data_IF_422078295101
#
_entry.id   IF_422078295101
#
_cell.length_a   1.000
_cell.length_b   1.000
_cell.length_c   1.000
_cell.angle_alpha   90.00
_cell.angle_beta   90.00
_cell.angle_gamma   90.00
#
_symmetry.space_group_name_H-M   'P 1'
#
loop_
_entity.id
_entity.type
_entity.pdbx_description
1 polymer ?
#
# COMPACT_ATOMS: atom_id res chain seq x y z
N UNK A 1 -37.39 -27.18 -4.11
CA UNK A 1 -36.59 -26.51 -5.00
C UNK A 1 -35.55 -25.55 -4.57
N UNK A 2 -34.59 -25.79 -4.48
CA UNK A 2 -33.24 -24.78 -3.76
C UNK A 2 -32.65 -23.86 -4.52
N UNK A 3 -33.04 -22.90 -3.89
CA UNK A 3 -33.11 -21.34 -4.82
C UNK A 3 -31.46 -21.07 -4.37
N UNK A 4 -30.41 -21.25 -5.37
CA UNK A 4 -29.22 -20.79 -5.47
C UNK A 4 -29.15 -19.20 -5.18
N UNK A 5 -28.63 -18.73 -4.36
CA UNK A 5 -28.01 -17.65 -3.75
C UNK A 5 -26.72 -17.41 -4.77
N UNK A 6 -26.49 -16.62 -5.56
CA UNK A 6 -25.28 -16.39 -6.47
C UNK A 6 -24.71 -15.63 -5.27
N UNK A 7 -23.75 -16.44 -4.22
CA UNK A 7 -22.87 -15.62 -3.40
C UNK A 7 -21.86 -14.79 -4.41
N UNK A 8 -21.97 -13.72 -4.00
CA UNK A 8 -21.20 -11.95 -5.10
C UNK A 8 -19.73 -12.24 -4.24
N UNK A 9 -18.75 -12.59 -4.79
CA UNK A 9 -17.37 -13.00 -4.11
C UNK A 9 -16.77 -11.41 -4.32
N UNK A 10 -16.05 -10.90 -2.91
CA UNK A 10 -15.66 -9.76 -3.06
C UNK A 10 -14.11 -9.87 -3.16
N UNK A 11 -13.75 -8.67 -4.20
CA UNK A 11 -12.48 -9.10 -4.92
C UNK A 11 -11.81 -7.36 -5.15
N UNK A 12 -10.69 -7.54 -4.29
CA UNK A 12 -9.83 -6.10 -4.33
C UNK A 12 -9.73 -6.05 -5.91
N UNK A 13 -9.33 -4.20 -6.15
CA UNK A 13 -9.14 -4.14 -7.38
C UNK A 13 -7.50 -4.49 -8.01
N UNK A 14 -7.90 -4.46 -9.37
CA UNK A 14 -6.31 -4.96 -9.98
C UNK A 14 -5.35 -4.39 -9.31
N UNK A 15 -3.97 -4.51 -9.25
CA UNK A 15 -3.20 -3.98 -8.54
C UNK A 15 -1.87 -3.92 -10.32
N UNK A 16 -1.73 -2.67 -10.07
CA UNK A 16 -0.42 -2.04 -11.44
C UNK A 16 0.31 -1.39 -10.67
N UNK A 17 -0.26 -0.52 -9.73
CA UNK A 17 0.91 0.07 -8.68
C UNK A 17 0.70 0.58 -7.52
N UNK A 18 1.64 1.63 -6.99
CA UNK A 18 0.90 2.44 -5.55
C UNK A 18 1.50 1.33 -4.43
N UNK A 19 0.69 1.52 -2.93
CA UNK A 19 1.32 0.85 -2.01
C UNK A 19 0.97 -0.55 -2.19
N UNK A 20 1.43 -1.44 -2.46
CA UNK A 20 1.48 -2.99 -2.13
C UNK A 20 1.09 -3.21 -1.08
N UNK A 21 1.37 -2.79 0.31
CA UNK A 21 1.68 -3.67 1.55
C UNK A 21 -0.08 -2.53 1.77
N UNK A 22 -0.12 -1.79 1.55
CA UNK A 22 -1.97 -1.37 1.68
C UNK A 22 -2.83 -2.54 0.56
N UNK A 23 -2.82 -2.94 -0.26
CA UNK A 23 -3.18 -3.43 -1.31
C UNK A 23 -3.24 -4.42 -0.43
N UNK A 24 -2.28 -5.45 -0.04
CA UNK A 24 -2.00 -7.02 0.28
C UNK A 24 -2.88 -6.71 1.67
N UNK A 25 -3.49 -5.73 2.54
CA UNK A 25 -3.82 -6.05 3.48
C UNK A 25 -5.65 -5.84 2.88
N UNK A 26 -6.27 -5.30 1.82
CA UNK A 26 -7.29 -5.33 1.22
C UNK A 26 -7.48 -6.97 0.50
N UNK A 27 -6.31 -6.97 -0.02
CA UNK A 27 -6.47 -8.76 -0.72
C UNK A 27 -6.76 -9.50 0.62
N UNK A 28 -6.71 -9.34 1.77
CA UNK A 28 -6.61 -10.67 2.90
C UNK A 28 -7.59 -9.87 3.20
N UNK A 29 -8.68 -9.01 3.33
CA UNK A 29 -9.88 -8.64 4.14
C UNK A 29 -10.74 -9.33 3.18
N UNK A 30 -10.49 -9.14 1.52
CA UNK A 30 -11.36 -10.37 0.48
C UNK A 30 -11.49 -11.43 0.90
N UNK A 31 -10.52 -11.74 1.37
CA UNK A 31 -9.83 -13.54 1.30
C UNK A 31 -10.62 -14.15 2.68
N UNK A 32 -10.78 -13.01 3.76
CA UNK A 32 -11.53 -13.39 4.95
C UNK A 32 -12.75 -13.38 4.72
N UNK A 33 -13.54 -12.13 3.99
CA UNK A 33 -14.61 -12.15 3.73
C UNK A 33 -14.99 -13.65 2.37
N UNK A 34 -14.16 -14.60 1.60
CA UNK A 34 -14.72 -15.15 1.25
C UNK A 34 -14.27 -16.50 1.68
N UNK A 35 -13.69 -16.56 2.73
CA UNK A 35 -13.20 -17.58 3.46
C UNK A 35 -12.30 -18.52 3.13
N UNK A 36 -11.30 -17.88 2.34
CA UNK A 36 -10.07 -18.07 1.31
C UNK A 36 -9.15 -18.78 2.33
N UNK A 37 -8.62 -19.41 2.23
CA UNK A 37 -7.10 -20.13 2.45
C UNK A 37 -5.69 -19.88 1.83
N UNK A 38 -4.83 -20.26 2.35
CA UNK A 38 -3.85 -19.98 1.62
C UNK A 38 -3.92 -20.23 0.85
N UNK A 39 -4.06 -21.86 0.15
CA UNK A 39 -3.65 -22.21 -0.99
C UNK A 39 -4.59 -21.52 -1.80
N UNK A 40 -5.57 -20.89 -1.57
CA UNK A 40 -6.55 -19.95 -2.15
C UNK A 40 -5.73 -19.05 -2.79
N UNK A 41 -5.49 -18.16 -1.70
CA UNK A 41 -4.86 -17.23 -2.02
C UNK A 41 -3.62 -16.88 -2.81
N UNK A 42 -2.75 -17.49 -2.68
CA UNK A 42 -1.64 -18.32 -3.33
C UNK A 42 -2.03 -18.08 -5.24
N UNK A 43 -3.38 -18.95 -5.34
CA UNK A 43 -3.50 -18.86 -6.58
C UNK A 43 -4.26 -17.77 -6.81
N UNK A 44 -5.13 -17.27 -6.46
CA UNK A 44 -5.82 -15.88 -6.61
C UNK A 44 -4.87 -14.51 -6.97
N UNK A 45 -3.87 -14.31 -5.57
CA UNK A 45 -2.92 -13.35 -5.70
C UNK A 45 -2.24 -13.11 -7.19
N UNK A 46 -1.66 -13.99 -7.58
CA UNK A 46 -1.30 -13.43 -9.42
C UNK A 46 -2.17 -13.04 -10.30
N UNK A 47 -3.48 -13.51 -10.60
CA UNK A 47 -4.44 -13.32 -11.12
C UNK A 47 -5.05 -11.44 -11.32
N UNK A 48 -4.68 -11.30 -9.93
CA UNK A 48 -4.79 -9.79 -9.45
C UNK A 48 -3.69 -8.62 -9.69
N UNK A 49 -2.99 -9.73 -10.41
CA UNK A 49 -1.47 -8.23 -10.44
C UNK A 49 -1.36 -7.76 -11.92
N UNK A 50 -1.07 -7.20 -12.55
CA UNK A 50 -0.69 -6.72 -13.89
C UNK A 50 0.30 -5.47 -13.91
N UNK A 51 0.71 -5.17 -15.43
CA UNK A 51 1.80 -4.73 -15.76
C UNK A 51 3.06 -4.90 -14.94
N UNK A 52 3.78 -4.01 -13.99
CA UNK A 52 5.33 -3.97 -13.23
C UNK A 52 4.82 -5.64 -12.43
N UNK A 53 3.92 -5.13 -11.41
CA UNK A 53 3.60 -5.97 -10.54
C UNK A 53 3.33 -7.46 -10.81
N UNK A 54 3.02 -8.09 -11.75
CA UNK A 54 2.87 -9.23 -12.12
C UNK A 54 4.14 -9.94 -13.04
N UNK A 55 4.79 -8.87 -13.62
CA UNK A 55 6.44 -8.85 -14.21
C UNK A 55 7.29 -9.43 -12.86
N UNK A 56 7.71 -8.63 -11.69
CA UNK A 56 7.92 -8.71 -10.43
C UNK A 56 7.89 -10.53 -10.17
N UNK A 57 6.34 -10.86 -9.97
CA UNK A 57 5.96 -12.17 -9.62
C UNK A 57 6.65 -13.20 -10.06
N UNK A 58 6.15 -12.62 -11.97
CA UNK A 58 6.84 -14.02 -12.63
C UNK A 58 8.50 -14.10 -12.62
N UNK A 59 9.23 -13.66 -11.97
CA UNK A 59 10.81 -13.58 -11.81
C UNK A 59 11.21 -13.85 -10.50
N UNK A 60 10.08 -14.16 -9.45
CA UNK A 60 10.36 -14.77 -8.41
C UNK A 60 10.39 -16.22 -8.60
N UNK A 61 11.46 -17.06 -7.76
CA UNK A 61 11.51 -18.48 -7.52
C UNK A 61 10.72 -19.00 -7.68
N UNK A 62 10.41 -20.44 -7.84
CA UNK A 62 9.01 -21.27 -7.64
C UNK A 62 8.43 -21.31 -6.48
N UNK A 63 9.92 -21.69 -5.67
CA UNK A 63 9.89 -21.70 -3.78
C UNK A 63 9.30 -20.95 -2.99
N UNK A 64 9.65 -19.34 -3.65
CA UNK A 64 8.89 -18.49 -3.24
C UNK A 64 7.25 -18.51 -3.50
N UNK A 65 6.40 -18.49 -4.64
CA UNK A 65 5.32 -18.61 -5.25
C UNK A 65 4.51 -19.85 -3.91
N UNK A 66 5.54 -20.79 -3.31
CA UNK A 66 4.51 -21.88 -2.88
C UNK A 66 4.15 -21.61 -1.08
N UNK A 67 4.61 -20.87 -0.58
CA UNK A 67 4.30 -20.26 0.52
C UNK A 67 3.97 -18.30 1.01
N UNK A 68 2.51 -18.52 1.02
CA UNK A 68 1.72 -17.17 0.89
C UNK A 68 2.52 -15.93 2.13
N UNK A 69 3.28 -16.33 2.51
CA UNK A 69 4.31 -14.85 3.63
C UNK A 69 5.37 -14.95 3.15
N UNK A 70 5.93 -15.74 2.61
CA UNK A 70 7.47 -15.49 1.56
C UNK A 70 7.30 -15.16 0.49
N UNK A 71 5.58 -15.23 0.06
CA UNK A 71 5.49 -14.53 -1.42
C UNK A 71 5.21 -13.10 -1.20
N UNK A 72 4.54 -13.11 -0.27
CA UNK A 72 4.07 -11.31 0.09
C UNK A 72 4.84 -10.58 0.72
N UNK A 73 6.02 -11.10 0.94
CA UNK A 73 7.03 -10.35 1.80
C UNK A 73 8.20 -10.11 0.08
N UNK A 74 8.31 -11.34 -0.34
CA UNK A 74 9.46 -11.21 -1.45
C UNK A 74 8.87 -10.02 -2.81
N UNK A 75 7.49 -10.04 -3.01
CA UNK A 75 6.50 -8.65 -3.91
C UNK A 75 6.57 -7.47 -2.92
N UNK A 76 6.38 -7.40 -1.73
CA UNK A 76 6.57 -6.14 -1.03
C UNK A 76 8.06 -5.66 -1.02
N UNK A 77 9.02 -6.47 -0.80
CA UNK A 77 10.62 -6.04 -0.83
C UNK A 77 10.84 -5.53 -2.57
N UNK A 78 10.23 -6.44 -3.08
CA UNK A 78 10.81 -6.05 -4.91
C UNK A 78 9.99 -4.72 -5.44
N UNK A 79 8.65 -4.70 -4.50
CA UNK A 79 7.82 -3.41 -5.44
C UNK A 79 7.83 -2.13 -4.95
N UNK A 80 8.49 -2.10 -3.57
CA UNK A 80 8.63 -1.12 -2.43
C UNK A 80 9.84 -1.00 -1.77
N UNK A 81 10.53 -2.23 -1.71
CA UNK A 81 12.00 -2.00 -0.85
C UNK A 81 12.86 -1.31 -2.05
N UNK A 82 13.10 -1.32 -3.50
CA UNK A 82 14.13 -1.04 -4.03
C UNK A 82 14.70 1.00 -3.71
N UNK A 83 15.58 1.29 -3.88
CA UNK A 83 16.08 2.62 -3.74
C UNK A 83 15.58 3.51 -4.72
N UNK A 84 15.21 2.97 -5.91
CA UNK A 84 14.31 4.13 -6.77
C UNK A 84 13.12 3.96 -6.42
N UNK A 85 12.37 3.20 -6.08
CA UNK A 85 10.83 3.32 -5.30
C UNK A 85 11.22 4.21 -4.32
N UNK A 86 11.96 4.32 -3.52
CA UNK A 86 12.26 5.60 -2.53
C UNK A 86 12.27 6.81 -2.83
N UNK A 87 13.07 6.79 -3.61
CA UNK A 87 13.58 7.93 -4.22
C UNK A 87 12.16 8.25 -4.95
N UNK A 88 11.80 7.54 -5.75
CA UNK A 88 10.29 7.98 -6.80
C UNK A 88 9.41 8.74 -5.85
N UNK A 89 9.19 7.86 -4.65
CA UNK A 89 8.06 8.26 -3.10
C UNK A 89 8.25 9.37 -3.18
N UNK A 90 10.19 9.89 -2.50
CA UNK A 90 10.19 10.87 -1.88
C UNK A 90 10.04 12.35 -3.18
N UNK A 91 10.28 12.09 -4.02
CA UNK A 91 10.22 13.13 -5.57
C UNK A 91 8.77 13.53 -5.32
N UNK A 92 7.50 12.35 -4.85
CA UNK A 92 6.10 12.52 -5.20
C UNK A 92 6.06 13.64 -4.13
N UNK A 93 6.25 12.72 -2.89
CA UNK A 93 6.26 13.79 -1.55
C UNK A 93 6.31 15.11 -1.64
N UNK A 94 8.08 15.11 -2.47
CA UNK A 94 8.20 17.08 -1.91
C UNK A 94 7.41 17.74 -3.27
N UNK A 95 6.75 17.09 -4.28
CA UNK A 95 5.75 17.85 -5.87
C UNK A 95 4.48 17.56 -4.92
N UNK A 96 4.14 17.65 -4.32
CA UNK A 96 2.88 16.85 -3.85
C UNK A 96 2.22 18.40 -3.24
N UNK A 97 1.30 19.37 -3.73
CA UNK A 97 0.98 20.69 -3.63
C UNK A 97 -0.58 20.48 -3.31
N UNK A 98 -0.92 20.93 -2.31
CA UNK A 98 -2.49 21.07 -1.67
C UNK A 98 -3.33 21.43 -2.95
N UNK A 99 -4.44 20.62 -3.76
CA UNK A 99 -5.21 21.42 -4.88
C UNK A 99 -6.21 22.50 -3.85
N UNK A 100 -6.76 23.28 -4.61
CA UNK A 100 -7.44 24.78 -4.27
C UNK A 100 -8.89 24.22 -3.15
N UNK A 101 -9.38 23.08 -3.38
CA UNK A 101 -10.88 22.55 -3.13
C UNK A 101 -10.21 21.69 -2.30
N UNK A 102 -8.74 20.54 -1.85
CA UNK A 102 -8.82 19.80 -0.98
C UNK A 102 -8.99 19.80 0.03
N UNK A 103 -9.36 19.39 1.15
CA UNK A 103 -9.56 19.45 2.27
C UNK A 103 -8.21 18.80 3.09
N UNK A 104 -8.02 20.01 4.25
CA UNK A 104 -6.43 19.66 5.01
C UNK A 104 -6.16 18.43 5.66
N UNK A 105 -7.09 16.94 6.14
CA UNK A 105 -6.91 16.32 6.44
C UNK A 105 -6.72 15.27 5.09
N UNK A 106 -7.70 15.61 4.68
CA UNK A 106 -7.39 14.61 3.35
C UNK A 106 -5.68 14.83 2.58
N UNK A 107 -5.46 16.19 2.19
CA UNK A 107 -3.93 16.38 1.96
C UNK A 107 -2.91 15.80 2.75
N UNK A 108 -3.38 15.97 4.37
CA UNK A 108 -2.10 15.33 5.02
C UNK A 108 -2.59 13.67 5.01
N UNK A 109 -3.14 13.18 4.79
CA UNK A 109 -3.30 11.68 4.66
C UNK A 109 -3.05 11.21 3.63
N UNK A 110 -3.64 12.04 2.71
CA UNK A 110 -2.55 11.95 1.06
C UNK A 110 -0.86 11.93 0.74
N UNK A 111 -0.61 12.91 1.55
CA UNK A 111 0.98 12.69 1.69
C UNK A 111 1.52 12.31 2.96
N UNK A 112 1.14 11.41 3.63
CA UNK A 112 1.36 10.55 4.23
C UNK A 112 2.03 8.91 3.68
N UNK A 113 1.27 8.52 2.66
CA UNK A 113 1.27 7.71 1.84
C UNK A 113 2.93 7.61 1.09
N UNK A 114 3.45 8.70 0.45
CA UNK A 114 4.54 9.06 -0.30
C UNK A 114 5.75 8.53 0.68
N UNK A 115 5.11 9.74 1.42
CA UNK A 115 6.22 10.15 2.86
C UNK A 115 6.65 8.48 3.61
N UNK A 116 5.66 7.26 4.25
CA UNK A 116 6.04 6.37 4.74
C UNK A 116 6.33 5.51 3.63
N UNK A 117 6.42 5.50 2.44
CA UNK A 117 7.02 4.75 1.22
C UNK A 117 8.88 5.22 1.28
N UNK A 118 8.99 6.35 0.92
CA UNK A 118 10.09 6.88 1.44
C UNK A 118 10.85 6.91 2.25
N UNK A 119 10.31 6.80 3.38
CA UNK A 119 10.88 6.95 4.23
C UNK A 119 10.33 5.50 5.43
N UNK A 120 10.52 4.35 5.44
CA UNK A 120 9.90 3.47 6.34
C UNK A 120 10.17 3.27 7.52
N UNK A 121 11.07 3.69 7.92
CA UNK A 121 11.76 3.81 9.15
C UNK A 121 11.40 5.17 9.56
N UNK A 122 10.45 5.98 9.53
CA UNK A 122 10.36 7.28 9.79
C UNK A 122 9.25 6.86 11.07
N UNK A 123 9.90 7.36 12.39
CA UNK A 123 9.33 6.94 13.70
C UNK A 123 8.16 7.65 13.65
N UNK A 124 6.76 7.13 13.99
CA UNK A 124 5.51 7.37 14.04
C UNK A 124 5.13 8.34 15.10
N UNK A 125 5.97 8.75 15.98
CA UNK A 125 5.84 10.19 16.97
C UNK A 125 6.95 11.53 16.33
N UNK A 126 7.57 11.60 15.06
CA UNK A 126 8.02 12.73 14.68
C UNK A 126 6.66 13.84 13.57
N UNK A 127 5.97 12.74 13.64
CA UNK A 127 4.59 13.43 12.77
C UNK A 127 3.79 14.05 13.75
N UNK A 128 3.81 13.83 15.17
CA UNK A 128 2.96 14.27 16.14
C UNK A 128 3.24 15.84 16.65
N UNK A 129 4.82 15.57 16.61
CA UNK A 129 5.29 16.60 17.67
C UNK A 129 5.42 18.18 16.96
N UNK A 130 5.53 18.67 15.86
CA UNK A 130 6.27 19.91 15.24
C UNK A 130 4.67 20.73 15.05
N UNK A 131 3.48 19.96 15.12
CA UNK A 131 2.15 20.61 15.37
C UNK A 131 1.68 21.62 16.38
N UNK A 132 2.47 20.83 17.57
CA UNK A 132 2.16 21.50 19.04
C UNK A 132 2.86 22.59 19.68
N UNK A 133 3.63 23.14 18.84
CA UNK A 133 4.85 24.33 19.26
C UNK A 133 4.01 25.55 18.21
N UNK A 134 3.02 25.76 18.50
CA UNK A 134 1.97 27.28 18.42
C UNK A 134 2.60 27.40 19.86
N UNK A 135 3.45 28.08 20.41
CA UNK A 135 3.97 29.12 21.16
C UNK A 135 4.19 30.74 20.13
N UNK A 136 3.34 31.39 20.78
CA UNK A 136 3.19 32.94 20.65
C UNK A 136 4.19 33.22 21.33
N UNK A 137 5.54 34.20 21.06
CA UNK A 137 5.74 35.10 21.32
C UNK A 137 6.64 35.82 20.58
N UNK A 138 6.11 36.95 19.93
CA UNK A 138 6.68 38.40 19.91
C UNK A 138 7.78 38.29 19.47
N UNK A 139 8.64 38.74 18.72
CA UNK A 139 9.24 40.28 17.77
C UNK A 139 9.37 40.85 16.56
N UNK A 140 8.78 41.18 16.20
CA UNK A 140 8.68 42.46 14.88
C UNK A 140 8.59 43.74 15.44
N UNK A 141 9.65 44.50 15.84
CA UNK A 141 9.68 45.72 15.68
C UNK A 141 11.12 45.85 15.76
#
# INVERSE_FOLDING_TARGET
MATATRTSVALPEIFSDGDMVLWLRKFELCAKANDWKDTDMLKRLPTLLSGKAFAIFERLAAETKEDFKVLTKALTEAFGGDENGKHLAMMAFRSRMRMPDEDIQVFAYNLEAPLRRAMPNIEKGATEKHFSSNNLSKECL
#
